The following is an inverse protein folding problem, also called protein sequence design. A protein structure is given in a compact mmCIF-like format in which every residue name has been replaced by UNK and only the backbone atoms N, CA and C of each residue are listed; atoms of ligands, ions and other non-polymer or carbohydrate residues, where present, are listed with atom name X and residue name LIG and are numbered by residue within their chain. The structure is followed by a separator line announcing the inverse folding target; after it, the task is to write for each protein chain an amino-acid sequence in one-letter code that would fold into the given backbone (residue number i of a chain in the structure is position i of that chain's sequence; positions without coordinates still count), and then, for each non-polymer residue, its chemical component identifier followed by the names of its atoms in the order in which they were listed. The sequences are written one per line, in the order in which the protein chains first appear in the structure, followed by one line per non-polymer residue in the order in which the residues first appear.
data_IF_163892987617
#
_entry.id   IF_163892987617
#
_cell.length_a   1.000
_cell.length_b   1.000
_cell.length_c   1.000
_cell.angle_alpha   90.00
_cell.angle_beta   90.00
_cell.angle_gamma   90.00
#
_symmetry.space_group_name_H-M   'P 1'
#
loop_
_entity.id
_entity.type
_entity.pdbx_description
1 polymer ?
#
# COMPACT_ATOMS: atom_id res chain seq x y z
N UNK A 1 -17.66 -3.96 -8.32
CA UNK A 1 -17.72 -5.48 -7.78
C UNK A 1 -19.15 -5.41 -7.65
N UNK A 2 -19.15 -7.10 -7.22
CA UNK A 2 -20.37 -7.63 -7.20
C UNK A 2 -20.46 -7.46 -5.72
N UNK A 3 -19.36 -7.70 -4.76
CA UNK A 3 -19.47 -7.73 -3.79
C UNK A 3 -18.55 -6.76 -3.07
N UNK A 4 -19.19 -6.75 -1.84
CA UNK A 4 -18.37 -6.08 -0.52
C UNK A 4 -18.48 -6.85 0.37
N UNK A 5 -16.72 -6.44 1.60
CA UNK A 5 -16.47 -7.28 2.62
C UNK A 5 -16.80 -6.09 3.63
N UNK A 6 -17.97 -5.89 4.54
CA UNK A 6 -17.88 -5.13 5.38
C UNK A 6 -17.52 -5.70 6.34
N UNK A 7 -16.55 -4.71 7.20
CA UNK A 7 -16.66 -5.39 8.92
C UNK A 7 -17.73 -4.43 9.68
N UNK A 8 -18.60 -4.70 10.50
CA UNK A 8 -19.32 -4.57 11.67
C UNK A 8 -19.16 -5.17 12.85
N UNK A 9 -19.68 -4.16 14.03
CA UNK A 9 -19.60 -5.30 15.19
C UNK A 9 -21.30 -5.74 15.23
N UNK A 10 -21.12 -7.05 15.64
CA UNK A 10 -22.31 -7.76 16.16
C UNK A 10 -22.79 -7.23 17.60
N UNK A 11 -21.86 -6.65 18.39
CA UNK A 11 -22.07 -6.32 19.91
C UNK A 11 -21.51 -4.74 20.27
N UNK A 12 -22.03 -3.93 20.21
CA UNK A 12 -21.13 -2.61 20.78
C UNK A 12 -20.70 -2.26 22.07
N UNK A 13 -21.09 -3.36 23.15
CA UNK A 13 -20.90 -3.33 24.56
C UNK A 13 -19.38 -3.83 24.35
N UNK A 14 -18.91 -4.52 23.34
CA UNK A 14 -17.67 -5.18 23.14
C UNK A 14 -16.88 -4.95 22.30
N UNK A 15 -17.10 -3.72 21.77
CA UNK A 15 -16.11 -3.03 20.95
C UNK A 15 -15.66 -3.72 19.67
N UNK A 16 -14.39 -3.19 20.00
CA UNK A 16 -13.73 -3.76 18.40
C UNK A 16 -13.55 -5.77 18.71
N UNK A 17 -13.40 -6.36 19.88
CA UNK A 17 -13.52 -8.18 20.17
C UNK A 17 -14.90 -8.11 19.61
N UNK A 18 -16.35 -7.67 18.95
CA UNK A 18 -17.13 -8.32 18.64
C UNK A 18 -16.98 -7.90 16.85
N UNK A 19 -16.04 -7.18 15.99
CA UNK A 19 -16.17 -6.91 14.71
C UNK A 19 -16.23 -8.26 14.00
N UNK A 20 -16.79 -8.53 12.90
CA UNK A 20 -17.09 -9.62 12.30
C UNK A 20 -17.07 -9.23 10.83
N UNK A 21 -16.64 -9.77 9.96
CA UNK A 21 -16.55 -9.88 8.06
C UNK A 21 -17.75 -10.43 8.12
N UNK A 22 -18.45 -9.47 6.47
CA UNK A 22 -19.51 -9.85 6.19
C UNK A 22 -19.61 -9.43 4.86
N UNK A 23 -19.89 -10.53 3.82
CA UNK A 23 -20.10 -10.42 2.68
C UNK A 23 -21.54 -10.06 2.18
N UNK A 24 -21.22 -8.33 1.78
CA UNK A 24 -22.83 -7.82 1.09
C UNK A 24 -22.97 -7.62 -0.51
N UNK A 25 -23.59 -9.12 -0.91
CA UNK A 25 -23.82 -8.23 -2.17
C UNK A 25 -24.17 -6.94 -2.86
N UNK A 26 -23.80 -6.39 -4.00
CA UNK A 26 -23.99 -4.83 -4.42
C UNK A 26 -25.47 -4.84 -4.70
N UNK A 27 -26.24 -5.76 -4.77
CA UNK A 27 -28.09 -5.79 -4.64
C UNK A 27 -28.49 -6.10 -3.73
N UNK A 28 -27.81 -5.83 -2.34
CA UNK A 28 -28.58 -6.19 -1.00
C UNK A 28 -29.28 -5.13 -1.20
N UNK A 29 -30.32 -5.01 -0.38
CA UNK A 29 -31.46 -4.06 -0.10
C UNK A 29 -30.89 -3.39 1.07
N UNK A 30 -30.92 -1.89 0.99
CA UNK A 30 -30.23 -1.10 1.69
C UNK A 30 -29.06 -0.78 1.53
N UNK A 31 -28.67 -1.32 0.83
CA UNK A 31 -26.88 -0.95 0.16
C UNK A 31 -27.10 0.13 -1.08
N UNK A 32 -26.34 0.99 -0.87
CA UNK A 32 -26.01 2.26 -2.21
C UNK A 32 -25.17 2.70 -2.08
N UNK A 33 -24.72 3.24 -3.38
CA UNK A 33 -23.28 4.30 -3.25
C UNK A 33 -23.88 5.50 -2.86
N UNK A 34 -23.40 5.78 -2.10
CA UNK A 34 -23.61 7.43 -1.64
C UNK A 34 -23.05 8.40 -3.20
N UNK A 35 -21.76 8.03 -3.05
CA UNK A 35 -20.55 8.98 -4.01
C UNK A 35 -19.43 8.21 -4.67
N UNK A 36 -18.98 8.35 -5.44
CA UNK A 36 -17.21 7.91 -5.93
C UNK A 36 -16.66 9.56 -5.43
N UNK A 37 -15.29 8.74 -5.31
CA UNK A 37 -14.37 9.54 -4.57
C UNK A 37 -13.46 10.23 -5.59
N UNK A 38 -12.91 11.18 -5.95
CA UNK A 38 -12.15 12.03 -7.13
C UNK A 38 -11.15 11.65 -6.16
N UNK A 39 -10.18 10.74 -7.19
CA UNK A 39 -8.49 10.47 -6.74
C UNK A 39 -7.26 11.35 -7.30
N UNK A 40 -6.66 11.46 -6.31
CA UNK A 40 -5.20 12.18 -7.18
C UNK A 40 -4.41 10.93 -8.03
N UNK A 41 -4.65 9.81 -7.89
CA UNK A 41 -3.84 8.45 -8.59
C UNK A 41 -5.18 7.29 -8.21
N UNK A 42 -4.55 6.06 -9.26
CA UNK A 42 -5.47 4.98 -8.87
C UNK A 42 -6.50 5.18 -9.64
N UNK A 43 -6.96 5.81 -10.39
CA UNK A 43 -8.34 6.47 -11.07
C UNK A 43 -8.97 5.29 -11.57
N UNK A 44 -8.43 4.59 -12.25
CA UNK A 44 -8.83 3.04 -13.04
C UNK A 44 -9.54 2.06 -12.06
N UNK A 45 -9.25 2.16 -10.82
CA UNK A 45 -9.48 1.61 -9.49
C UNK A 45 -10.70 2.27 -8.75
N UNK A 46 -12.20 1.81 -8.65
CA UNK A 46 -13.04 3.10 -7.74
C UNK A 46 -12.87 3.30 -6.60
N UNK A 47 -12.79 4.33 -5.67
CA UNK A 47 -13.19 3.97 -4.53
C UNK A 47 -14.79 5.19 -3.91
N UNK A 48 -15.04 4.74 -3.81
CA UNK A 48 -16.67 4.72 -3.24
C UNK A 48 -17.27 5.17 -1.71
N UNK A 49 -18.02 5.91 -1.35
CA UNK A 49 -18.69 5.63 -0.28
C UNK A 49 -19.74 4.78 -0.17
N UNK A 50 -20.26 4.26 0.55
CA UNK A 50 -20.88 3.34 0.57
C UNK A 50 -22.05 3.68 1.87
N UNK A 51 -23.36 3.61 1.91
CA UNK A 51 -24.35 3.90 2.81
C UNK A 51 -25.21 2.57 2.41
N UNK A 52 -25.29 2.16 4.12
CA UNK A 52 -25.79 0.56 4.47
C UNK A 52 -26.97 1.23 5.60
N UNK A 53 -28.49 1.25 5.07
CA UNK A 53 -29.72 1.60 5.56
C UNK A 53 -30.27 0.15 6.17
N UNK A 54 -30.90 -0.15 7.31
CA UNK A 54 -31.86 -1.31 7.31
C UNK A 54 -31.06 -2.59 6.37
N UNK A 55 -29.68 -2.58 5.84
CA UNK A 55 -29.15 -3.58 4.84
C UNK A 55 -29.32 -5.03 5.60
N UNK A 56 -29.79 -6.03 5.17
CA UNK A 56 -30.45 -7.32 5.37
C UNK A 56 -29.85 -8.55 4.99
N UNK A 57 -28.56 -8.79 5.10
CA UNK A 57 -27.89 -10.32 4.64
C UNK A 57 -28.38 -11.66 5.05
N UNK A 58 -28.05 -12.55 4.49
CA UNK A 58 -28.29 -14.17 4.93
C UNK A 58 -27.40 -14.10 6.14
N UNK A 59 -27.36 -14.94 7.26
CA UNK A 59 -26.51 -15.70 7.60
C UNK A 59 -25.22 -15.93 7.41
N UNK A 60 -25.58 -16.62 6.37
CA UNK A 60 -24.50 -17.35 6.17
C UNK A 60 -23.46 -16.58 4.82
N UNK A 61 -23.39 -15.48 5.30
CA UNK A 61 -22.67 -14.14 4.53
C UNK A 61 -21.79 -14.04 5.12
N UNK A 62 -21.72 -14.49 7.04
CA UNK A 62 -20.75 -13.94 7.66
C UNK A 62 -19.39 -14.95 7.31
N UNK A 63 -18.32 -14.40 7.07
CA UNK A 63 -17.28 -14.95 7.65
C UNK A 63 -16.92 -15.50 8.60
N UNK A 64 -16.11 -16.52 8.71
CA UNK A 64 -15.66 -17.42 9.70
C UNK A 64 -16.81 -17.54 11.07
N UNK A 65 -16.37 -17.39 11.64
CA UNK A 65 -17.23 -17.86 13.09
C UNK A 65 -18.05 -16.79 13.55
N UNK A 66 -19.54 -17.11 14.16
CA UNK A 66 -20.44 -16.04 14.79
C UNK A 66 -20.04 -15.93 16.39
N UNK A 67 -19.28 -16.57 16.84
CA UNK A 67 -18.72 -16.73 18.29
C UNK A 67 -17.60 -15.80 18.38
N UNK A 68 -18.04 -14.61 19.64
CA UNK A 68 -17.15 -13.73 19.95
C UNK A 68 -16.29 -13.98 21.05
N UNK A 69 -14.90 -13.97 20.18
CA UNK A 69 -13.77 -14.25 20.84
C UNK A 69 -13.32 -12.64 21.45
N UNK A 70 -13.18 -12.35 23.10
CA UNK A 70 -12.94 -11.19 23.59
C UNK A 70 -11.46 -11.25 23.53
N UNK A 71 -10.35 -12.08 23.58
CA UNK A 71 -9.00 -11.85 23.37
C UNK A 71 -8.43 -11.77 21.90
N UNK A 72 -9.48 -12.79 20.90
CA UNK A 72 -8.69 -12.70 19.73
C UNK A 72 -9.74 -12.49 18.80
N UNK A 73 -10.88 -11.03 19.17
CA UNK A 73 -11.73 -11.06 18.05
C UNK A 73 -11.20 -10.31 17.17
N UNK A 74 -10.43 -9.10 17.35
CA UNK A 74 -9.70 -8.49 16.38
C UNK A 74 -8.22 -9.33 15.24
N UNK A 75 -8.35 -10.14 15.71
CA UNK A 75 -6.43 -10.81 14.90
C UNK A 75 -6.93 -11.44 13.74
N UNK A 76 -8.00 -11.68 13.04
CA UNK A 76 -8.38 -11.82 12.44
C UNK A 76 -8.01 -10.64 10.87
N UNK A 77 -8.78 -9.35 11.29
CA UNK A 77 -8.69 -8.18 10.93
C UNK A 77 -7.27 -7.70 10.71
N UNK A 78 -6.44 -7.87 11.77
CA UNK A 78 -5.29 -7.37 12.20
C UNK A 78 -4.38 -8.61 10.91
N UNK A 79 -4.52 -9.59 10.82
CA UNK A 79 -3.61 -10.07 9.88
C UNK A 79 -4.30 -10.13 8.40
N UNK A 80 -5.53 -10.21 7.64
CA UNK A 80 -6.04 -9.17 6.35
C UNK A 80 -4.87 -8.19 6.46
N UNK A 81 -4.42 -6.65 7.57
CA UNK A 81 -3.79 -5.85 7.33
C UNK A 81 -2.07 -6.07 7.07
N UNK A 82 -1.71 -7.11 7.73
CA UNK A 82 -0.28 -7.58 7.91
C UNK A 82 0.08 -8.37 6.57
N UNK A 83 -1.08 -8.87 5.62
CA UNK A 83 -0.63 -9.35 4.67
C UNK A 83 -0.69 -8.10 3.34
N UNK A 84 -1.74 -7.60 3.85
CA UNK A 84 -1.93 -6.87 2.23
C UNK A 84 -1.17 -5.53 2.29
N UNK A 85 -0.31 -5.27 3.46
CA UNK A 85 0.84 -4.20 3.62
C UNK A 85 1.64 -4.51 3.14
N UNK A 86 2.60 -5.43 3.02
CA UNK A 86 3.50 -5.84 1.85
C UNK A 86 3.09 -5.33 0.23
N UNK A 87 1.58 -6.13 -0.32
CA UNK A 87 0.84 -5.24 -1.32
C UNK A 87 1.36 -3.97 -1.64
N UNK A 88 0.71 -3.65 -0.92
CA UNK A 88 0.76 -1.94 -0.94
C UNK A 88 1.73 -1.48 -1.14
N UNK A 89 3.21 -1.79 0.03
CA UNK A 89 4.63 -1.56 -0.38
C UNK A 89 4.94 -1.38 -1.34
N UNK A 90 4.35 -3.29 -2.21
CA UNK A 90 4.95 -3.20 -3.95
C UNK A 90 4.59 -2.40 -4.31
N UNK A 91 3.50 -1.67 -4.15
CA UNK A 91 3.14 -0.73 -5.55
C UNK A 91 3.54 0.56 -5.58
N UNK A 92 4.11 1.11 -4.21
CA UNK A 92 5.10 2.11 -3.92
C UNK A 92 6.29 2.14 -4.73
N UNK A 93 7.12 0.81 -4.23
CA UNK A 93 8.67 0.28 -4.74
C UNK A 93 8.06 0.21 -6.43
N UNK A 94 7.25 -0.37 -7.22
CA UNK A 94 7.23 -0.28 -8.74
C UNK A 94 7.09 1.73 -9.22
N UNK A 95 6.03 1.93 -8.31
CA UNK A 95 6.15 3.80 -8.46
C UNK A 95 7.76 4.17 -8.79
N UNK A 96 8.38 4.23 -7.41
CA UNK A 96 9.78 5.10 -7.22
C UNK A 96 10.38 4.00 -8.11
N UNK A 97 10.51 2.36 -8.47
CA UNK A 97 11.32 1.95 -9.32
C UNK A 97 11.34 2.60 -10.93
N UNK A 98 10.12 2.91 -11.14
CA UNK A 98 9.98 3.73 -12.70
C UNK A 98 10.53 5.05 -12.73
N UNK A 99 10.42 5.83 -11.47
CA UNK A 99 11.03 7.18 -11.49
C UNK A 99 12.44 7.10 -11.61
N UNK A 100 13.09 6.29 -11.00
CA UNK A 100 14.29 6.16 -10.98
C UNK A 100 15.12 5.66 -12.41
N UNK A 101 14.33 4.72 -12.56
CA UNK A 101 14.56 4.12 -14.79
C UNK A 101 14.56 5.33 -15.25
N UNK A 102 13.68 6.22 -15.30
CA UNK A 102 12.93 7.20 -16.31
C UNK A 102 14.32 8.38 -15.55
N UNK A 103 14.79 8.83 -14.38
CA UNK A 103 15.63 9.41 -13.87
C UNK A 103 17.02 9.02 -14.43
N UNK A 104 17.30 7.86 -14.57
CA UNK A 104 18.47 7.82 -14.91
C UNK A 104 18.58 7.62 -16.64
N UNK A 105 17.39 7.91 -17.07
CA UNK A 105 17.68 8.11 -18.83
C UNK A 105 18.10 9.30 -19.05
N UNK A 106 17.53 9.99 -18.29
CA UNK A 106 17.44 11.81 -19.09
C UNK A 106 19.03 12.04 -18.06
N UNK A 107 19.49 11.33 -17.22
CA UNK A 107 20.71 11.75 -16.45
C UNK A 107 22.10 11.67 -17.85
N UNK A 108 21.95 10.37 -18.21
CA UNK A 108 22.66 9.76 -19.41
C UNK A 108 22.44 10.99 -20.83
N UNK A 109 21.08 11.33 -20.63
CA UNK A 109 20.93 12.11 -22.15
C UNK A 109 21.45 13.29 -21.70
N UNK A 110 21.58 13.60 -20.54
CA UNK A 110 22.30 15.23 -20.58
C UNK A 110 23.56 14.90 -20.07
N UNK A 111 24.46 13.57 -20.40
CA UNK A 111 25.57 13.42 -20.28
C UNK A 111 26.00 13.47 -18.34
N UNK A 112 25.45 13.20 -17.56
CA UNK A 112 25.82 12.84 -16.37
C UNK A 112 25.85 11.26 -16.36
N UNK A 113 27.10 10.85 -16.12
CA UNK A 113 27.46 9.19 -15.63
C UNK A 113 26.99 9.43 -14.24
N UNK A 114 26.58 7.72 -13.80
CA UNK A 114 25.85 7.60 -12.81
C UNK A 114 27.21 6.53 -12.39
N UNK A 115 27.91 6.22 -11.82
CA UNK A 115 28.95 4.96 -11.85
C UNK A 115 28.88 4.66 -9.75
N UNK A 116 29.02 3.51 -9.77
CA UNK A 116 28.79 3.23 -8.47
C UNK A 116 30.53 2.43 -7.99
N UNK A 117 31.37 2.85 -8.99
CA UNK A 117 32.81 2.91 -8.29
C UNK A 117 33.52 4.04 -7.93
N UNK A 118 33.22 4.77 -8.27
CA UNK A 118 33.61 6.54 -8.24
C UNK A 118 32.68 6.79 -6.88
N UNK A 119 33.39 7.47 -5.54
CA UNK A 119 33.05 8.07 -4.60
C UNK A 119 31.96 9.14 -5.00
N UNK A 120 30.90 9.46 -4.09
CA UNK A 120 29.86 9.91 -4.08
C UNK A 120 30.44 11.35 -4.30
N UNK A 121 31.28 11.91 -3.54
CA UNK A 121 31.57 13.27 -3.25
C UNK A 121 32.57 13.60 -4.41
N UNK A 122 33.00 13.04 -5.45
CA UNK A 122 33.97 12.89 -6.72
C UNK A 122 32.96 13.16 -7.75
N UNK A 123 31.60 12.29 -7.80
CA UNK A 123 30.66 12.56 -9.21
C UNK A 123 29.85 13.44 -9.21
N UNK A 124 28.98 13.75 -10.37
CA UNK A 124 28.07 14.92 -10.63
C UNK A 124 27.37 14.96 -9.12
N UNK A 125 26.90 16.26 -8.87
CA UNK A 125 25.62 16.22 -7.37
C UNK A 125 24.63 15.14 -7.95
N UNK A 126 23.81 15.37 -9.26
CA UNK A 126 23.15 14.74 -9.00
C UNK A 126 23.06 12.74 -9.47
N UNK A 127 24.01 12.47 -9.95
CA UNK A 127 24.85 11.18 -9.69
C UNK A 127 25.01 10.60 -8.89
N UNK A 128 25.47 11.38 -7.79
CA UNK A 128 25.29 11.05 -6.05
C UNK A 128 24.17 11.17 -5.91
N UNK A 129 23.19 12.35 -5.94
CA UNK A 129 21.90 12.30 -5.29
C UNK A 129 20.92 10.98 -6.00
N UNK A 130 21.15 10.49 -7.22
CA UNK A 130 20.58 9.17 -7.61
C UNK A 130 20.90 8.21 -6.71
N UNK A 131 21.94 8.06 -6.93
CA UNK A 131 22.63 6.70 -5.50
C UNK A 131 21.98 6.61 -4.76
N UNK A 132 21.70 7.67 -3.46
CA UNK A 132 21.37 7.82 -2.51
C UNK A 132 19.88 7.44 -2.85
N UNK A 133 18.83 8.12 -3.52
CA UNK A 133 17.73 7.60 -3.84
C UNK A 133 17.53 6.37 -4.25
N UNK A 134 18.71 5.32 -5.29
CA UNK A 134 18.73 4.29 -5.43
C UNK A 134 18.34 3.38 -3.82
N UNK A 135 19.59 3.86 -3.25
CA UNK A 135 19.48 2.90 -1.92
C UNK A 135 18.37 2.82 -1.34
N UNK A 136 17.70 4.15 -0.56
CA UNK A 136 16.34 4.72 -0.35
C UNK A 136 15.47 3.52 -1.25
N UNK A 137 14.92 3.62 -2.27
CA UNK A 137 14.63 1.93 -2.89
C UNK A 137 14.88 0.82 -2.73
N UNK A 138 16.41 0.30 -2.57
CA UNK A 138 16.66 -0.82 -2.47
C UNK A 138 16.41 -1.03 -0.79
N UNK A 139 16.18 -0.51 0.41
CA UNK A 139 16.29 -0.80 1.47
C UNK A 139 14.85 -0.81 1.45
N UNK A 140 13.50 0.01 1.04
CA UNK A 140 12.07 -0.34 1.29
C UNK A 140 11.92 -1.39 0.31
N UNK A 141 12.13 -2.01 -0.99
CA UNK A 141 12.25 -3.54 -1.39
C UNK A 141 12.39 -4.28 -0.16
N UNK A 142 13.89 -4.73 -0.09
CA UNK A 142 14.24 -5.70 0.90
C UNK A 142 13.31 -5.80 2.34
N UNK A 143 12.69 -4.67 2.23
CA UNK A 143 12.07 -4.62 3.35
C UNK A 143 10.51 -5.68 3.36
N UNK A 144 10.05 -5.13 2.19
CA UNK A 144 8.70 -5.67 1.51
C UNK A 144 9.10 -6.75 0.97
N UNK A 145 9.86 -7.61 0.78
CA UNK A 145 10.53 -9.00 0.30
C UNK A 145 10.71 -9.78 1.64
N UNK A 146 11.29 -9.05 2.65
CA UNK A 146 11.26 -9.48 3.81
C UNK A 146 10.10 -9.58 4.67
N UNK A 147 8.92 -8.96 4.78
CA UNK A 147 7.80 -9.15 5.04
C UNK A 147 6.95 -9.94 4.49
N UNK A 148 6.83 -10.26 3.35
CA UNK A 148 6.55 -11.51 2.09
C UNK A 148 7.09 -12.58 2.29
N UNK A 149 7.99 -12.57 2.64
CA UNK A 149 8.90 -13.96 3.08
C UNK A 149 8.30 -14.84 4.29
N UNK A 150 7.97 -13.51 5.17
CA UNK A 150 7.62 -14.33 6.39
C UNK A 150 6.22 -14.42 6.63
N UNK A 151 5.38 -14.15 5.56
CA UNK A 151 4.01 -14.33 5.71
C UNK A 151 3.95 -15.67 4.79
N UNK A 152 4.75 -16.06 3.85
CA UNK A 152 5.06 -17.11 2.96
C UNK A 152 5.00 -18.37 4.02
N UNK A 153 5.90 -18.09 4.80
CA UNK A 153 6.75 -19.15 6.29
C UNK A 153 5.71 -19.33 7.45
N UNK A 154 4.61 -18.59 6.96
CA UNK A 154 3.77 -18.41 8.65
C UNK A 154 4.07 -18.17 9.76
N UNK A 155 5.58 -17.17 9.43
CA UNK A 155 6.15 -16.13 10.57
C UNK A 155 5.38 -15.25 10.98
N UNK A 156 5.05 -14.93 12.21
CA UNK A 156 4.38 -13.24 12.43
C UNK A 156 5.66 -12.83 11.78
N UNK A 157 4.55 -11.45 10.59
CA UNK A 157 5.07 -10.41 10.48
C UNK A 157 4.41 -9.15 10.22
N UNK A 158 3.54 -8.96 11.18
CA UNK A 158 2.94 -7.20 11.92
C UNK A 158 3.99 -6.25 11.50
N UNK A 159 5.03 -6.18 12.41
CA UNK A 159 5.83 -5.70 12.62
C UNK A 159 6.26 -5.03 11.09
N UNK A 160 7.42 -5.98 10.53
CA UNK A 160 8.17 -6.05 9.51
C UNK A 160 6.78 -5.90 8.07
N UNK A 161 5.90 -6.23 8.08
CA UNK A 161 4.55 -5.63 7.21
C UNK A 161 4.30 -4.07 7.69
N UNK A 162 4.21 -3.72 8.75
CA UNK A 162 4.30 -2.09 9.22
C UNK A 162 5.31 -0.77 8.67
N UNK A 163 6.41 -1.63 8.87
CA UNK A 163 7.42 -1.10 8.76
C UNK A 163 7.89 -1.09 6.92
N UNK A 164 7.48 -2.21 6.43
CA UNK A 164 8.18 -2.13 5.05
C UNK A 164 6.94 -1.25 4.03
N UNK A 165 5.45 -1.02 4.76
CA UNK A 165 4.70 -0.13 4.07
C UNK A 165 4.76 1.31 4.22
N UNK A 166 5.59 1.39 5.58
CA UNK A 166 5.55 3.12 6.25
C UNK A 166 6.65 3.43 5.32
N UNK A 167 7.69 2.28 5.34
CA UNK A 167 9.31 2.93 4.61
C UNK A 167 9.26 3.05 2.69
N UNK A 168 8.55 1.76 2.52
CA UNK A 168 8.26 2.18 0.88
C UNK A 168 7.29 3.35 0.74
N UNK A 169 6.23 3.71 1.24
CA UNK A 169 5.05 5.43 0.82
C UNK A 169 6.01 6.08 1.05
N UNK A 170 7.04 6.25 2.27
CA UNK A 170 8.03 7.18 2.14
C UNK A 170 8.72 8.02 0.82
N UNK A 171 9.58 6.51 0.74
CA UNK A 171 10.41 6.55 -0.15
C UNK A 171 9.81 6.43 -1.85
N UNK A 172 8.82 6.05 -1.82
CA UNK A 172 8.64 6.74 -3.70
C UNK A 172 8.19 7.94 -3.31
N UNK A 173 7.81 8.64 -2.18
CA UNK A 173 7.45 10.28 -2.15
C UNK A 173 8.47 11.00 -2.49
N UNK A 174 9.29 10.71 -1.97
CA UNK A 174 10.89 11.19 -1.57
C UNK A 174 11.31 10.86 -3.08
N UNK A 175 11.72 9.38 -3.96
CA UNK A 175 12.13 9.47 -4.93
C UNK A 175 11.40 10.61 -6.37
N UNK A 176 10.33 9.98 -5.77
CA UNK A 176 9.52 10.70 -7.28
C UNK A 176 9.24 12.12 -7.19
N UNK A 177 9.38 13.25 -6.36
CA UNK A 177 9.74 14.47 -5.89
C UNK A 177 10.95 14.67 -6.61
N UNK A 178 11.99 14.06 -6.11
CA UNK A 178 13.44 14.53 -6.38
C UNK A 178 13.85 13.86 -7.63
N UNK A 179 12.98 12.99 -8.35
CA UNK A 179 13.55 12.78 -9.68
C UNK A 179 12.67 14.08 -10.50
N UNK A 180 11.67 14.52 -10.25
CA UNK A 180 11.15 15.49 -11.03
C UNK A 180 12.22 16.64 -10.79
N UNK A 181 12.84 17.38 -9.44
CA UNK A 181 13.74 18.18 -9.47
C UNK A 181 14.78 18.03 -10.33
N UNK A 182 15.37 16.79 -10.26
CA UNK A 182 16.86 16.53 -11.04
C UNK A 182 16.38 16.24 -12.49
N UNK A 183 15.51 15.64 -13.32
CA UNK A 183 15.05 15.88 -14.45
C UNK A 183 14.84 17.83 -15.12
N UNK A 184 14.37 18.40 -14.06
CA UNK A 184 14.24 19.93 -14.62
C UNK A 184 12.91 20.00 -15.06
N UNK A 185 13.31 20.56 -16.51
CA UNK A 185 12.13 21.13 -17.35
C UNK A 185 11.50 19.93 -17.46
N UNK A 186 12.29 18.51 -18.19
CA UNK A 186 11.60 17.14 -18.56
C UNK A 186 10.80 16.80 -17.03
N UNK A 187 10.84 17.07 -16.09
CA UNK A 187 10.07 16.96 -14.77
C UNK A 187 8.59 17.47 -15.00
N UNK A 188 8.42 18.40 -16.03
CA UNK A 188 7.07 19.21 -15.89
C UNK A 188 6.48 18.89 -17.39
N UNK A 189 7.14 18.31 -18.36
CA UNK A 189 6.67 17.86 -19.29
C UNK A 189 5.39 16.79 -19.43
#
# INVERSE_FOLDING_TARGET
STHVVVWATVDKSLGRAAIKSFVVPRDAPGLSVARLEHKLGIKASDTAALLLEDCRIPKDNLLGTAEVNVEKGFAGVMQTFDNTRPLVAGMAIGVARAALEELRSILVDAGVEVSYETPAYNQHAAAAEFLRLEADWEAAHLLALRAAWMADNKEPNSLQASMSKAKAGRSAVDITLKAVELAGTYGYS
#
